data_IF_500486714676
#
_entry.id   IF_500486714676
#
_cell.length_a   1.000
_cell.length_b   1.000
_cell.length_c   1.000
_cell.angle_alpha   90.00
_cell.angle_beta   90.00
_cell.angle_gamma   90.00
#
_symmetry.space_group_name_H-M   'P 1'
#
loop_
_entity.id
_entity.type
_entity.pdbx_description
1 polymer ?
#
# COMPACT_ATOMS: atom_id res chain seq x y z
N UNK A 1 33.33 0.46 -17.62
CA UNK A 1 33.67 -0.09 -17.32
C UNK A 1 33.01 -0.75 -16.03
N UNK A 2 33.09 -2.02 -15.60
CA UNK A 2 32.38 -2.94 -14.59
C UNK A 2 32.99 -2.36 -13.70
N UNK A 3 32.73 -1.98 -12.63
CA UNK A 3 32.93 -2.07 -11.26
C UNK A 3 33.48 -2.85 -10.69
N UNK A 4 35.27 -2.82 -10.46
CA UNK A 4 35.22 -4.03 -9.38
C UNK A 4 34.73 -3.98 -7.88
N UNK A 5 33.92 -5.13 -7.92
CA UNK A 5 32.86 -5.32 -6.64
C UNK A 5 34.02 -5.46 -5.32
N UNK A 6 34.00 -4.52 -4.37
CA UNK A 6 35.09 -4.63 -3.27
C UNK A 6 34.81 -5.76 -2.16
N UNK A 7 35.52 -6.18 -1.58
CA UNK A 7 35.44 -7.04 -0.46
C UNK A 7 34.64 -5.93 0.82
N UNK A 8 33.67 -6.72 1.59
CA UNK A 8 33.46 -6.02 2.64
C UNK A 8 34.29 -5.15 3.97
N UNK A 9 33.86 -3.81 4.20
CA UNK A 9 34.90 -2.98 5.17
C UNK A 9 36.60 -2.93 4.79
N UNK A 10 36.37 -2.98 3.74
CA UNK A 10 37.99 -2.25 2.92
C UNK A 10 37.99 -1.04 3.30
N UNK A 11 39.43 -0.73 3.40
CA UNK A 11 39.89 0.60 4.40
C UNK A 11 39.24 2.10 3.43
N UNK A 12 39.02 1.80 1.79
CA UNK A 12 38.65 2.84 1.09
C UNK A 12 37.34 3.01 1.42
N UNK A 13 36.54 2.16 1.67
CA UNK A 13 34.80 1.56 1.74
C UNK A 13 34.84 2.60 3.10
N UNK A 14 35.41 2.24 4.13
CA UNK A 14 35.34 2.81 5.50
C UNK A 14 35.87 4.33 5.47
N UNK A 15 36.66 4.54 4.75
CA UNK A 15 37.35 6.21 4.98
C UNK A 15 36.14 6.90 3.93
N UNK A 16 35.35 6.16 3.02
CA UNK A 16 34.42 7.13 2.57
C UNK A 16 33.06 7.27 3.15
N UNK A 17 32.53 6.36 4.04
CA UNK A 17 31.99 6.30 5.26
C UNK A 17 32.17 7.50 6.70
N UNK A 18 33.57 7.49 6.73
CA UNK A 18 34.16 8.24 7.73
C UNK A 18 33.79 9.55 7.17
N UNK A 19 34.11 9.88 6.18
CA UNK A 19 34.01 11.47 5.35
C UNK A 19 32.84 11.63 5.70
N UNK A 20 31.78 10.91 5.15
CA UNK A 20 30.13 11.13 4.90
C UNK A 20 29.53 11.10 6.21
N UNK A 21 30.14 10.54 7.23
CA UNK A 21 29.83 10.43 8.81
C UNK A 21 29.76 12.11 9.28
N UNK A 22 31.64 12.67 9.05
CA UNK A 22 31.73 13.66 9.11
C UNK A 22 31.39 15.11 8.40
N UNK A 23 30.72 14.69 7.43
CA UNK A 23 30.25 16.02 6.06
C UNK A 23 28.76 15.80 7.54
N UNK A 24 27.98 14.72 7.71
CA UNK A 24 27.03 15.20 8.62
C UNK A 24 26.77 15.60 9.91
N UNK A 25 27.87 15.15 10.70
CA UNK A 25 27.88 15.66 11.91
C UNK A 25 27.83 17.49 11.88
N UNK A 26 26.99 17.56 13.07
CA UNK A 26 26.96 19.03 13.38
C UNK A 26 28.28 19.78 13.56
N UNK A 27 29.00 20.27 12.75
CA UNK A 27 30.64 20.83 13.30
C UNK A 27 29.95 21.94 14.41
N UNK A 28 30.52 21.89 15.62
CA UNK A 28 30.76 22.89 16.05
C UNK A 28 31.38 24.36 15.54
N UNK A 29 31.49 24.80 14.67
CA UNK A 29 32.69 26.14 14.36
C UNK A 29 32.89 25.74 12.89
N UNK A 30 32.05 25.68 11.67
CA UNK A 30 32.11 25.48 10.67
C UNK A 30 30.29 24.63 9.82
N UNK A 31 29.29 25.42 10.58
CA UNK A 31 28.18 25.24 9.91
C UNK A 31 28.07 24.65 8.54
N UNK A 32 27.83 24.46 7.99
CA UNK A 32 28.02 24.55 6.19
C UNK A 32 26.83 24.41 5.82
N UNK A 33 25.20 24.52 6.38
CA UNK A 33 24.41 24.28 6.29
C UNK A 33 23.52 25.68 6.40
N UNK A 34 22.68 26.68 5.46
CA UNK A 34 22.52 27.77 5.62
C UNK A 34 20.76 27.60 6.79
N UNK A 35 20.43 28.69 6.69
CA UNK A 35 18.88 28.94 7.52
C UNK A 35 18.47 28.65 5.44
N UNK A 36 17.36 27.83 5.70
CA UNK A 36 16.79 28.16 4.32
C UNK A 36 15.54 27.38 5.04
N UNK A 37 14.09 27.97 4.53
CA UNK A 37 12.67 27.65 3.63
C UNK A 37 12.50 27.06 2.50
N UNK A 38 11.69 26.57 2.62
CA UNK A 38 11.19 25.20 1.49
C UNK A 38 9.63 25.20 1.30
N UNK A 39 9.34 24.84 0.13
CA UNK A 39 8.14 24.05 -0.02
C UNK A 39 8.04 22.78 -0.36
N UNK A 40 7.10 21.87 0.15
CA UNK A 40 6.97 20.45 -0.40
C UNK A 40 5.37 20.01 -0.64
N UNK A 41 5.36 19.26 -1.71
CA UNK A 41 3.98 18.47 -1.94
C UNK A 41 4.38 17.19 -2.08
N UNK A 42 2.99 16.32 -1.53
CA UNK A 42 3.34 15.10 -1.70
C UNK A 42 2.07 14.14 -1.54
N UNK A 43 2.09 13.43 -2.03
CA UNK A 43 0.74 12.23 -2.15
C UNK A 43 0.89 10.58 -0.95
N UNK A 44 -0.09 10.46 -0.43
CA UNK A 44 0.25 9.32 0.22
C UNK A 44 -1.27 8.19 -0.48
N UNK A 45 -0.74 7.19 -1.26
CA UNK A 45 -1.53 6.47 -1.64
C UNK A 45 -1.61 4.98 -0.91
N UNK A 46 -3.39 5.02 -0.52
CA UNK A 46 -3.38 3.49 -0.07
C UNK A 46 -3.82 2.39 -1.55
N UNK A 47 -3.11 1.41 -1.08
CA UNK A 47 -3.83 0.31 -2.33
C UNK A 47 -3.85 -0.79 -2.20
N UNK A 48 -4.58 -1.83 -2.53
CA UNK A 48 -4.32 -3.79 -2.13
C UNK A 48 -2.96 -4.21 -3.30
N UNK A 49 -1.81 -4.37 -3.19
CA UNK A 49 -0.63 -5.08 -3.59
C UNK A 49 -1.27 -6.63 -3.54
N UNK A 50 -1.12 -7.48 -4.77
CA UNK A 50 -1.61 -8.54 -5.25
C UNK A 50 -0.23 -9.29 -5.34
N UNK A 51 -0.16 -10.38 -4.76
CA UNK A 51 0.85 -11.03 -4.53
C UNK A 51 1.12 -12.06 -6.16
N UNK A 52 -0.18 -11.91 -6.86
CA UNK A 52 -0.17 -12.31 -8.38
C UNK A 52 0.40 -11.64 -9.50
N UNK A 53 1.15 -11.08 -9.11
CA UNK A 53 1.45 -9.36 -9.93
C UNK A 53 0.35 -8.66 -10.51
N UNK A 54 -0.46 -8.88 -10.39
CA UNK A 54 -2.17 -7.60 -10.92
C UNK A 54 -2.02 -6.46 -10.80
N UNK A 55 -2.80 -5.86 -11.02
CA UNK A 55 -2.53 -4.36 -11.07
C UNK A 55 -2.71 -3.77 -9.38
N UNK A 56 -2.14 -2.66 -8.75
CA UNK A 56 -2.28 -2.72 -7.45
C UNK A 56 -4.14 -2.17 -7.77
N UNK A 57 -4.86 -2.20 -6.50
CA UNK A 57 -6.39 -1.53 -6.25
C UNK A 57 -6.20 -0.62 -5.08
N UNK A 58 -6.13 0.91 -5.87
CA UNK A 58 -6.16 2.53 -5.23
C UNK A 58 -7.14 2.33 -4.42
N UNK A 59 -7.18 2.66 -3.12
CA UNK A 59 -8.61 2.56 -1.84
C UNK A 59 -8.54 3.88 -1.77
N UNK A 60 -7.49 4.93 -1.73
CA UNK A 60 -7.86 6.29 -1.43
C UNK A 60 -6.17 7.16 -1.38
N UNK A 61 -6.37 8.54 -1.80
CA UNK A 61 -5.46 9.19 -2.05
C UNK A 61 -5.79 10.32 -1.48
N UNK A 62 -4.30 10.88 -0.89
CA UNK A 62 -4.30 12.41 -0.30
C UNK A 62 -3.44 13.06 -0.76
N UNK A 63 -3.18 14.34 -0.58
CA UNK A 63 -2.26 15.52 -0.98
C UNK A 63 -1.85 15.72 0.08
N UNK A 64 -0.88 16.30 0.17
CA UNK A 64 0.07 17.16 1.58
C UNK A 64 0.39 18.53 0.96
N UNK A 65 0.61 19.81 1.43
CA UNK A 65 1.62 20.59 1.26
C UNK A 65 1.76 21.25 2.39
N UNK A 66 3.66 20.83 2.34
CA UNK A 66 4.22 21.55 3.99
C UNK A 66 4.86 22.32 3.52
N UNK A 67 5.23 23.63 4.28
CA UNK A 67 6.40 23.90 3.96
C UNK A 67 7.68 24.06 5.49
N UNK A 68 9.03 23.79 4.85
CA UNK A 68 10.00 23.39 5.63
C UNK A 68 11.13 24.67 5.94
N UNK A 69 11.45 24.50 7.25
CA UNK A 69 12.01 25.61 7.96
C UNK A 69 13.32 24.58 8.77
N UNK A 70 14.72 25.60 8.09
CA UNK A 70 15.91 24.68 9.10
C UNK A 70 16.44 26.16 9.15
N UNK A 71 16.98 26.81 10.31
CA UNK A 71 18.10 27.41 11.13
C UNK A 71 19.49 27.30 11.05
N UNK A 72 20.37 28.00 11.26
CA UNK A 72 21.49 28.41 11.18
C UNK A 72 22.62 27.55 12.22
N UNK A 73 21.74 27.01 13.21
CA UNK A 73 21.66 26.26 14.93
C UNK A 73 21.37 24.96 14.04
N UNK A 74 20.68 24.32 12.72
CA UNK A 74 20.06 23.22 12.71
C UNK A 74 18.68 22.83 13.14
N UNK A 75 17.90 24.17 13.76
CA UNK A 75 17.06 23.47 13.84
C UNK A 75 15.81 23.67 12.93
N UNK A 76 14.83 22.76 13.11
CA UNK A 76 14.26 22.17 12.27
C UNK A 76 12.50 22.33 12.28
N UNK A 77 11.73 22.92 11.86
CA UNK A 77 10.17 23.51 11.62
C UNK A 77 9.73 22.90 10.06
N UNK A 78 8.43 22.04 10.36
CA UNK A 78 7.41 21.95 9.41
C UNK A 78 5.77 21.85 9.49
N UNK A 79 5.39 22.69 8.91
CA UNK A 79 3.85 23.40 8.91
C UNK A 79 3.12 22.91 7.43
N UNK A 80 2.50 21.67 7.89
CA UNK A 80 1.35 21.24 6.79
C UNK A 80 0.09 22.29 6.78
N UNK A 81 0.59 22.84 5.34
CA UNK A 81 -0.45 24.24 5.41
C UNK A 81 -1.73 23.61 4.08
N UNK A 82 -1.58 22.66 3.62
CA UNK A 82 -2.83 21.81 2.49
C UNK A 82 -3.16 20.85 2.98
N UNK A 83 -3.99 20.30 3.12
CA UNK A 83 -4.26 18.49 3.21
C UNK A 83 -5.62 18.66 2.12
N UNK A 84 -5.39 17.39 1.29
CA UNK A 84 -7.25 17.22 0.89
C UNK A 84 -6.99 15.05 0.48
N UNK A 85 -8.11 14.86 0.83
CA UNK A 85 -8.23 13.46 0.20
C UNK A 85 -9.43 13.10 -0.55
N UNK A 86 -9.51 12.05 -1.41
CA UNK A 86 -10.32 11.28 -1.73
C UNK A 86 -10.21 10.22 -1.72
N UNK A 87 -11.23 9.40 -1.40
CA UNK A 87 -11.77 7.97 -0.99
C UNK A 87 -12.47 7.27 -2.32
N UNK A 88 -11.41 6.16 -2.48
CA UNK A 88 -11.93 5.80 -3.81
C UNK A 88 -12.82 4.08 -3.90
N UNK A 89 -12.59 4.12 -2.47
CA UNK A 89 -13.61 2.49 -2.07
C UNK A 89 -13.93 2.94 -0.50
N UNK A 90 -15.26 2.70 -0.19
CA UNK A 90 -15.80 2.86 0.81
C UNK A 90 -15.06 2.15 2.08
N UNK A 91 -13.39 2.42 2.36
CA UNK A 91 -13.09 2.09 3.08
C UNK A 91 -13.02 2.79 4.90
N UNK A 92 -12.74 2.24 6.26
CA UNK A 92 -12.96 2.76 7.41
C UNK A 92 -12.00 4.19 7.04
N UNK A 93 -12.20 5.56 8.22
CA UNK A 93 -11.22 6.67 8.14
C UNK A 93 -9.54 6.02 8.70
N UNK A 94 -8.79 6.05 7.68
CA UNK A 94 -7.28 6.06 8.67
C UNK A 94 -6.88 7.02 9.09
N UNK A 95 -6.67 7.28 10.06
CA UNK A 95 -5.81 8.45 10.86
C UNK A 95 -4.07 8.38 10.63
N UNK A 96 -3.63 9.22 10.07
CA UNK A 96 -2.23 9.45 9.77
C UNK A 96 -1.32 9.23 11.22
N UNK A 97 0.02 9.05 11.39
CA UNK A 97 1.05 9.55 11.94
C UNK A 97 1.29 11.02 11.15
N UNK A 98 1.76 11.94 11.96
CA UNK A 98 2.29 13.23 10.90
C UNK A 98 3.31 12.89 9.67
N UNK A 99 4.31 12.23 10.70
CA UNK A 99 5.56 12.23 10.17
C UNK A 99 5.34 11.41 8.52
N UNK A 100 4.13 10.44 8.11
CA UNK A 100 3.87 10.28 6.82
C UNK A 100 3.29 11.36 5.77
N UNK A 101 2.86 12.77 6.61
CA UNK A 101 2.99 13.85 5.98
C UNK A 101 4.04 14.96 5.94
N UNK A 102 5.33 14.84 5.76
CA UNK A 102 6.17 15.55 6.51
C UNK A 102 7.55 14.54 5.72
N UNK A 103 8.22 16.11 5.75
CA UNK A 103 9.78 15.78 4.68
C UNK A 103 10.57 15.15 5.57
N UNK A 104 11.44 14.13 5.48
CA UNK A 104 12.89 13.96 6.05
C UNK A 104 13.95 14.78 5.68
N UNK A 105 13.91 15.62 6.84
CA UNK A 105 15.55 16.41 6.83
C UNK A 105 17.05 15.81 7.05
N UNK A 106 17.91 16.08 5.99
CA UNK A 106 18.63 15.94 6.26
C UNK A 106 19.35 14.16 6.36
N UNK A 107 18.31 13.52 5.62
CA UNK A 107 18.61 11.80 5.41
C UNK A 107 18.69 11.14 6.82
N UNK A 108 17.53 11.72 7.66
CA UNK A 108 17.23 11.46 9.19
C UNK A 108 18.40 11.78 10.09
N UNK A 109 18.06 11.61 11.63
CA UNK A 109 18.55 11.81 12.62
C UNK A 109 19.98 10.86 12.49
N UNK A 110 20.53 10.48 14.09
CA UNK A 110 21.34 9.81 14.16
C UNK A 110 20.43 8.11 14.36
N UNK A 111 19.52 7.86 14.48
CA UNK A 111 18.32 7.26 15.03
C UNK A 111 17.27 7.33 13.87
N UNK A 112 17.03 6.47 13.12
CA UNK A 112 15.80 6.35 11.91
C UNK A 112 14.49 5.51 12.26
N UNK A 113 13.26 6.42 12.56
CA UNK A 113 11.87 6.05 13.27
C UNK A 113 11.56 6.15 11.90
N UNK A 114 9.94 5.52 11.92
CA UNK A 114 9.16 5.78 11.02
C UNK A 114 7.82 5.28 11.51
N UNK A 115 6.40 6.53 11.21
CA UNK A 115 5.53 6.31 11.92
C UNK A 115 5.51 6.78 13.26
N UNK A 116 5.86 7.64 13.35
CA UNK A 116 6.43 8.65 15.05
C UNK A 116 7.35 7.28 16.20
N UNK A 117 7.60 6.21 15.31
CA UNK A 117 8.41 5.36 16.04
C UNK A 117 7.41 3.92 16.03
N UNK A 118 6.21 4.12 15.62
CA UNK A 118 5.14 3.31 15.96
C UNK A 118 5.55 1.95 14.50
N UNK A 119 5.43 2.41 13.54
CA UNK A 119 5.97 1.19 12.17
C UNK A 119 7.32 1.14 11.86
N UNK A 120 8.33 1.82 12.66
CA UNK A 120 10.05 1.25 13.19
C UNK A 120 10.22 2.34 13.76
N UNK A 121 11.00 1.56 14.63
CA UNK A 121 12.19 2.63 16.06
C UNK A 121 13.19 1.88 16.04
N UNK A 122 13.85 2.98 16.64
CA UNK A 122 15.37 2.74 17.44
C UNK A 122 16.41 2.09 16.41
N UNK A 123 16.04 2.43 14.96
CA UNK A 123 17.29 1.53 14.28
C UNK A 123 18.62 2.47 14.38
N UNK A 124 19.87 2.54 14.31
CA UNK A 124 20.81 3.41 13.81
C UNK A 124 21.14 3.41 12.38
N UNK A 125 21.23 5.12 12.29
CA UNK A 125 21.77 5.26 11.40
C UNK A 125 22.95 4.84 10.67
N UNK A 126 23.24 4.62 9.46
CA UNK A 126 24.62 3.56 9.18
C UNK A 126 25.96 4.95 8.60
N UNK A 127 25.38 6.31 8.57
CA UNK A 127 26.20 7.09 8.16
C UNK A 127 26.20 8.05 9.95
N UNK A 128 25.41 7.39 10.57
CA UNK A 128 25.59 7.90 12.58
C UNK A 128 27.26 8.04 13.23
N UNK A 129 27.37 8.46 14.26
CA UNK A 129 28.47 7.97 15.28
C UNK A 129 28.70 6.83 15.48
N UNK A 130 27.45 5.64 15.59
CA UNK A 130 27.86 4.35 15.86
C UNK A 130 27.64 3.42 14.35
N UNK A 131 27.91 3.80 13.32
CA UNK A 131 27.40 3.06 12.07
C UNK A 131 28.58 1.77 11.91
N UNK A 132 29.80 1.89 12.07
CA UNK A 132 30.61 1.06 12.19
C UNK A 132 30.66 -0.37 13.25
N UNK A 133 29.86 0.28 14.15
CA UNK A 133 29.88 -0.72 15.33
C UNK A 133 28.59 -1.54 14.89
N UNK A 134 27.95 -1.21 13.82
CA UNK A 134 26.81 -1.65 13.68
C UNK A 134 26.23 -2.31 12.16
N UNK A 135 27.32 -1.87 11.52
CA UNK A 135 27.16 -2.40 9.77
C UNK A 135 28.35 -2.85 9.21
N UNK A 136 28.22 -3.48 8.30
CA UNK A 136 29.46 -3.73 7.45
C UNK A 136 28.88 -3.04 6.39
N UNK A 137 30.52 -2.50 5.30
CA UNK A 137 30.01 -1.74 4.57
C UNK A 137 30.19 -2.22 3.02
N UNK A 138 30.02 -1.93 1.93
CA UNK A 138 30.86 -2.45 0.68
C UNK A 138 30.32 -1.65 -0.50
N UNK A 139 31.73 -0.63 -1.43
CA UNK A 139 31.20 -0.64 -2.60
C UNK A 139 31.14 -1.07 -3.30
N UNK A 140 29.72 -1.31 -3.87
CA UNK A 140 29.79 -2.21 -4.67
C UNK A 140 29.41 -1.86 -6.54
N UNK A 141 29.41 -0.23 -7.10
CA UNK A 141 29.07 0.43 -8.02
C UNK A 141 29.71 1.93 -7.90
N UNK A 142 29.73 2.54 -9.10
CA UNK A 142 30.49 3.85 -9.42
C UNK A 142 29.62 4.46 -10.18
N UNK A 143 28.50 5.32 -10.14
CA UNK A 143 28.25 6.58 -11.00
C UNK A 143 28.82 7.58 -11.56
N UNK A 144 29.23 8.28 -12.97
CA UNK A 144 29.59 9.36 -12.97
C UNK A 144 29.13 10.47 -13.66
N UNK A 145 28.04 11.62 -12.62
CA UNK A 145 27.42 12.46 -13.04
C UNK A 145 27.63 13.60 -13.48
N UNK A 146 27.88 13.84 -14.92
CA UNK A 146 27.64 15.30 -15.63
C UNK A 146 27.09 16.59 -15.74
N UNK A 147 26.37 16.83 -14.44
CA UNK A 147 25.14 17.85 -14.67
C UNK A 147 25.19 19.19 -15.27
N UNK A 148 24.43 19.37 -16.68
CA UNK A 148 24.80 20.59 -17.21
C UNK A 148 24.42 22.03 -16.28
N UNK A 149 25.99 23.04 -16.59
CA UNK A 149 26.23 23.91 -15.65
C UNK A 149 27.15 23.89 -14.77
N UNK A 150 27.87 22.66 -14.48
CA UNK A 150 28.90 22.16 -13.41
C UNK A 150 29.61 22.44 -14.10
N UNK A 151 31.00 22.48 -13.88
CA UNK A 151 32.39 22.26 -14.28
C UNK A 151 32.95 20.96 -14.60
N UNK A 152 32.97 20.40 -13.08
CA UNK A 152 33.70 19.16 -12.70
C UNK A 152 32.37 17.82 -12.29
N UNK A 153 32.75 16.97 -13.28
CA UNK A 153 31.81 15.58 -13.04
C UNK A 153 32.04 15.36 -11.41
N UNK A 154 31.10 15.14 -10.91
CA UNK A 154 30.83 14.42 -9.72
C UNK A 154 30.64 12.89 -9.71
N UNK A 155 31.38 12.36 -8.85
CA UNK A 155 31.18 10.38 -8.99
C UNK A 155 30.74 10.39 -7.83
N UNK A 156 30.11 9.44 -8.02
CA UNK A 156 29.32 8.66 -6.88
C UNK A 156 29.44 7.41 -6.39
N UNK A 157 29.69 7.04 -5.31
CA UNK A 157 29.88 5.31 -4.82
C UNK A 157 28.60 5.01 -4.42
N UNK A 158 27.60 3.86 -4.82
CA UNK A 158 26.79 3.59 -4.50
C UNK A 158 27.39 2.24 -3.32
N UNK A 159 27.56 2.40 -1.60
CA UNK A 159 28.09 1.81 -0.64
C UNK A 159 26.58 0.72 0.02
N UNK A 160 26.68 -0.53 -0.42
CA UNK A 160 25.79 -1.47 0.54
C UNK A 160 26.32 -1.41 1.35
N UNK A 161 25.08 -1.71 2.70
CA UNK A 161 25.31 -1.52 3.91
C UNK A 161 24.24 -2.71 4.49
N UNK A 162 25.08 -3.81 5.44
CA UNK A 162 24.40 -4.53 5.98
C UNK A 162 24.84 -4.77 7.06
N UNK A 163 23.71 -5.44 8.53
CA UNK A 163 23.77 -5.26 9.88
C UNK A 163 25.01 -6.17 9.94
N UNK A 164 25.47 -6.16 11.05
CA UNK A 164 26.87 -7.05 11.77
C UNK A 164 25.40 -8.08 12.50
N UNK A 165 24.31 -7.74 12.81
CA UNK A 165 23.31 -8.42 13.64
C UNK A 165 22.08 -8.30 13.17
N UNK A 166 21.70 -9.32 12.62
CA UNK A 166 20.67 -9.40 11.70
C UNK A 166 18.90 -9.74 12.81
N UNK A 167 19.22 -9.61 14.33
CA UNK A 167 18.40 -10.14 15.41
C UNK A 167 18.07 -8.88 16.13
N UNK A 168 18.35 -7.71 15.76
CA UNK A 168 18.72 -6.86 16.22
C UNK A 168 18.25 -5.17 15.23
N UNK A 169 17.16 -4.31 15.80
CA UNK A 169 16.67 -3.48 14.67
C UNK A 169 18.12 -2.47 13.96
N UNK A 170 17.98 -3.08 12.88
CA UNK A 170 18.95 -2.79 11.91
C UNK A 170 18.56 -1.96 10.51
N UNK A 171 19.12 -0.96 9.82
CA UNK A 171 19.45 -0.74 8.35
C UNK A 171 19.89 -1.78 7.55
N UNK A 172 18.97 -2.31 6.30
CA UNK A 172 19.59 -2.91 5.16
C UNK A 172 19.60 -2.45 4.10
N UNK A 173 20.42 -2.18 3.13
CA UNK A 173 20.73 -1.64 1.96
C UNK A 173 21.66 -0.87 1.10
N UNK A 174 21.46 0.91 0.71
CA UNK A 174 22.27 1.37 -0.02
C UNK A 174 22.28 2.78 0.13
N UNK A 175 23.60 3.14 0.51
CA UNK A 175 23.35 4.89 0.69
C UNK A 175 24.71 5.51 -0.67
N UNK A 176 24.30 6.03 -1.72
CA UNK A 176 25.05 6.91 -2.41
C UNK A 176 25.76 9.00 -1.84
N UNK A 177 26.92 8.03 -2.05
CA UNK A 177 27.84 8.69 -1.39
C UNK A 177 29.05 9.89 -2.50
N UNK A 178 28.92 11.06 -2.87
CA UNK A 178 29.56 11.77 -3.19
C UNK A 178 30.98 11.42 -3.10
N UNK A 179 32.13 11.07 -4.09
CA UNK A 179 33.21 10.37 -3.61
C UNK A 179 34.78 11.26 -3.24
N UNK A 180 33.99 12.77 -3.46
CA UNK A 180 35.30 14.23 -2.92
C UNK A 180 34.99 14.64 -1.64
N UNK A 181 33.21 14.73 -1.17
CA UNK A 181 33.32 15.61 -0.01
C UNK A 181 32.57 14.62 0.51
N UNK A 182 31.79 12.66 0.50
CA UNK A 182 30.97 12.22 1.64
C UNK A 182 29.67 12.52 1.21
N UNK A 183 29.17 13.66 0.70
CA UNK A 183 27.82 14.10 1.04
C UNK A 183 26.86 12.76 0.69
N UNK A 184 25.59 12.90 1.37
CA UNK A 184 24.52 12.20 1.45
C UNK A 184 23.73 12.27 -0.28
N UNK A 185 24.13 11.90 -1.12
CA UNK A 185 23.00 11.84 -2.84
C UNK A 185 21.77 11.24 -2.85
N UNK A 186 21.94 10.01 -2.08
CA UNK A 186 20.83 9.05 -2.11
C UNK A 186 20.74 7.56 -1.12
N UNK A 187 19.20 7.64 -0.64
CA UNK A 187 19.37 6.28 0.21
C UNK A 187 18.45 5.33 -0.40
N UNK A 188 18.74 4.09 -0.51
CA UNK A 188 17.37 3.33 -0.82
C UNK A 188 17.80 1.98 0.30
N UNK A 189 16.57 1.73 1.24
CA UNK A 189 16.72 0.89 2.13
C UNK A 189 15.58 -0.08 2.44
N UNK A 190 15.55 -0.79 3.08
CA UNK A 190 14.56 -1.46 4.44
C UNK A 190 15.04 -1.65 5.42
N UNK A 191 14.69 -2.29 6.71
CA UNK A 191 14.97 -2.55 7.96
C UNK A 191 14.90 -4.11 8.01
N UNK A 192 15.70 -4.47 9.25
CA UNK A 192 15.73 -5.56 9.54
C UNK A 192 13.89 -6.13 9.78
N UNK A 193 13.95 -7.07 10.36
CA UNK A 193 12.43 -7.24 10.61
C UNK A 193 12.38 -7.34 12.18
N UNK A 194 13.32 -7.33 13.08
CA UNK A 194 13.48 -7.10 14.84
C UNK A 194 13.07 -4.90 14.56
N UNK A 195 13.01 -4.61 13.65
CA UNK A 195 12.94 -2.81 13.69
C UNK A 195 11.45 -2.64 13.48
N UNK A 196 10.87 -3.33 13.18
CA UNK A 196 9.15 -3.28 12.98
C UNK A 196 8.33 -3.63 14.24
N UNK A 197 7.72 -2.31 14.44
CA UNK A 197 6.79 -2.26 15.93
C UNK A 197 5.49 -2.92 15.77
N UNK A 198 4.72 -2.01 14.36
CA UNK A 198 3.54 -3.24 14.57
C UNK A 198 3.97 -4.96 13.72
N UNK A 199 3.51 -5.79 14.29
CA UNK A 199 3.54 -7.43 13.89
C UNK A 199 2.78 -7.65 12.51
N UNK A 200 1.98 -6.57 12.00
CA UNK A 200 1.44 -7.10 10.29
C UNK A 200 2.03 -6.15 9.45
N UNK A 201 3.85 -5.31 10.05
CA UNK A 201 3.89 -5.05 8.84
C UNK A 201 4.97 -5.91 8.65
N UNK A 202 4.86 -6.13 6.77
CA UNK A 202 6.27 -7.03 6.23
C UNK A 202 6.91 -6.51 5.55
N UNK A 203 7.12 -5.43 5.08
CA UNK A 203 8.38 -4.69 4.62
C UNK A 203 7.91 -3.20 4.72
N UNK A 204 8.48 -2.18 5.08
CA UNK A 204 8.90 -0.64 5.11
C UNK A 204 10.04 -0.68 3.86
N UNK A 205 10.01 0.25 2.93
CA UNK A 205 11.16 0.62 2.08
C UNK A 205 11.18 2.30 2.19
N UNK A 206 12.14 2.31 1.77
CA UNK A 206 12.70 4.35 1.97
C UNK A 206 13.32 4.16 1.15
N UNK A 207 13.32 5.23 -0.01
CA UNK A 207 13.94 5.92 -0.79
C UNK A 207 14.20 7.37 -0.48
N UNK A 208 15.08 8.51 -0.29
CA UNK A 208 15.32 9.30 -0.29
C UNK A 208 16.51 9.96 -1.08
N UNK A 209 15.96 10.60 -2.10
CA UNK A 209 17.24 11.62 -3.08
C UNK A 209 16.88 13.11 -2.78
N UNK A 210 18.48 13.20 -2.98
CA UNK A 210 18.94 14.78 -3.00
C UNK A 210 18.99 15.33 -4.18
N UNK A 211 18.89 16.27 -3.89
CA UNK A 211 19.40 17.11 -4.97
C UNK A 211 20.82 18.15 -4.88
N UNK A 212 21.94 18.68 -5.66
CA UNK A 212 22.76 19.75 -5.55
C UNK A 212 22.01 20.77 -5.68
N UNK A 213 21.74 21.85 -4.40
CA UNK A 213 21.79 22.95 -4.69
C UNK A 213 22.85 24.26 -5.06
N UNK A 214 23.14 25.65 -4.97
CA UNK A 214 23.74 26.96 -4.85
C UNK A 214 25.43 25.82 -4.75
N UNK A 215 25.73 25.05 -5.56
CA UNK A 215 27.25 24.85 -5.80
C UNK A 215 27.48 24.13 -4.77
N UNK A 216 26.94 23.69 -3.69
CA UNK A 216 27.60 21.99 -2.80
C UNK A 216 26.61 21.86 -1.96
N UNK A 217 25.60 22.60 -2.01
CA UNK A 217 24.42 22.04 -0.90
C UNK A 217 23.75 20.84 -1.10
N UNK A 218 24.05 19.60 -0.62
CA UNK A 218 22.87 18.36 -1.14
C UNK A 218 21.49 18.71 -0.06
N UNK A 219 20.31 18.56 -0.57
CA UNK A 219 19.71 18.72 0.11
C UNK A 219 18.20 18.37 -0.12
N UNK A 220 17.31 17.56 0.53
CA UNK A 220 15.94 16.80 0.09
C UNK A 220 15.18 17.20 -1.51
N UNK A 221 15.10 15.96 -2.24
CA UNK A 221 14.53 16.82 -3.70
C UNK A 221 13.23 15.89 -3.29
N UNK A 222 13.32 14.26 -3.62
CA UNK A 222 12.00 13.30 -3.38
C UNK A 222 12.33 12.27 -2.08
N UNK A 223 11.22 12.21 -1.22
CA UNK A 223 11.14 11.18 -0.72
C UNK A 223 10.21 10.21 -0.92
N UNK A 224 10.19 8.98 -1.31
CA UNK A 224 8.91 7.44 -0.96
C UNK A 224 9.35 7.09 0.18
N UNK A 225 8.42 6.68 0.94
CA UNK A 225 8.68 5.62 2.03
C UNK A 225 7.11 4.87 1.69
N UNK A 226 7.33 3.85 2.02
CA UNK A 226 6.38 2.43 1.67
C UNK A 226 6.15 1.63 2.47
N UNK A 227 5.28 1.60 3.09
CA UNK A 227 4.81 -0.07 4.51
C UNK A 227 3.85 -0.83 3.65
N UNK A 228 3.99 -2.02 3.30
CA UNK A 228 3.64 -2.74 3.14
C UNK A 228 3.14 -4.05 4.48
N UNK A 229 2.05 -4.14 4.50
CA UNK A 229 1.12 -5.08 5.82
C UNK A 229 0.44 -5.84 5.82
N UNK A 230 0.91 -7.24 6.34
CA UNK A 230 0.00 -8.26 5.98
C UNK A 230 -1.49 -7.79 6.03
N UNK A 231 -2.50 -8.65 6.22
CA UNK A 231 -3.89 -8.54 6.16
C UNK A 231 -3.93 -10.35 6.75
N UNK A 232 -3.66 -10.72 8.19
CA UNK A 232 -3.64 -12.13 8.55
C UNK A 232 -4.96 -12.83 8.72
N UNK A 233 -6.10 -11.51 9.07
CA UNK A 233 -7.40 -12.07 9.03
C UNK A 233 -8.13 -12.91 7.65
N UNK A 234 -7.20 -12.63 6.68
CA UNK A 234 -7.89 -12.42 5.11
C UNK A 234 -7.75 -14.06 4.84
N UNK A 235 -6.86 -14.27 4.89
CA UNK A 235 -5.43 -15.48 3.87
C UNK A 235 -5.65 -15.37 2.80
N UNK A 236 -5.50 -14.41 2.49
CA UNK A 236 -5.86 -14.31 0.71
C UNK A 236 -4.25 -13.49 0.40
N UNK A 237 -3.50 -13.49 -0.52
CA UNK A 237 -2.21 -13.24 -0.88
C UNK A 237 -2.47 -11.46 -1.04
N UNK A 238 -3.48 -11.41 -0.70
CA UNK A 238 -3.40 -9.79 -0.67
C UNK A 238 -2.63 -9.01 0.47
N UNK A 239 -1.84 -8.04 0.28
CA UNK A 239 -0.95 -6.88 1.08
C UNK A 239 -1.38 -5.76 1.09
N UNK A 240 -1.82 -4.70 2.50
CA UNK A 240 -2.22 -3.28 1.72
C UNK A 240 -1.05 -2.82 2.04
N UNK A 241 -0.80 -1.73 0.77
CA UNK A 241 0.46 -0.59 0.91
C UNK A 241 -0.40 0.85 1.27
N UNK A 242 0.79 1.21 2.02
CA UNK A 242 0.54 2.93 2.42
C UNK A 242 2.03 3.41 1.88
N UNK A 243 1.83 4.30 0.64
CA UNK A 243 2.79 4.76 0.08
C UNK A 243 2.94 6.35 -0.14
N UNK A 244 3.67 7.04 0.74
CA UNK A 244 3.89 8.27 0.89
C UNK A 244 5.01 8.81 -0.34
N UNK A 245 4.61 9.69 -0.81
CA UNK A 245 5.83 10.24 -1.89
C UNK A 245 5.40 12.22 -1.58
N UNK A 246 6.72 12.27 -1.56
CA UNK A 246 6.89 13.81 -1.38
C UNK A 246 8.39 14.40 -1.82
N UNK A 247 7.78 15.41 -2.74
CA UNK A 247 8.96 16.39 -3.41
C UNK A 247 9.29 17.69 -2.72
N UNK A 248 10.22 18.03 -2.60
CA UNK A 248 10.55 19.54 -1.62
C UNK A 248 11.25 20.29 -3.25
N UNK A 249 10.70 21.60 -3.16
CA UNK A 249 11.01 22.91 -4.22
C UNK A 249 11.24 23.66 -3.41
N UNK A 250 11.34 24.67 -4.36
CA UNK A 250 11.11 26.65 -3.78
C UNK A 250 12.14 26.43 -2.36
N UNK A 251 13.51 26.44 -2.58
CA UNK A 251 14.94 26.65 -1.73
C UNK A 251 15.23 27.71 -1.72
N UNK A 252 14.46 28.69 -0.54
CA UNK A 252 15.00 29.80 -0.26
C UNK A 252 16.35 30.17 1.12
N UNK A 253 17.49 30.22 0.70
CA UNK A 253 18.54 30.09 1.44
C UNK A 253 18.77 31.69 2.35
N UNK A 254 19.24 31.51 3.66
CA UNK A 254 19.03 32.46 4.61
C UNK A 254 18.14 33.70 4.31
N UNK A 255 16.72 32.92 4.54
CA UNK A 255 15.43 33.93 5.21
C UNK A 255 15.53 34.41 6.37
N UNK A 256 14.92 35.16 6.43
CA UNK A 256 14.74 36.23 7.71
C UNK A 256 13.48 35.07 8.63
N UNK A 257 14.55 34.03 9.64
CA UNK A 257 14.05 33.14 10.04
C UNK A 257 13.61 33.54 11.70
N UNK A 258 12.58 34.46 12.43
CA UNK A 258 12.73 34.61 13.57
C UNK A 258 12.94 33.12 14.51
N UNK A 259 13.29 32.91 15.62
CA UNK A 259 13.72 32.24 16.90
C UNK A 259 12.39 31.47 17.35
N UNK A 260 11.51 32.63 17.82
CA UNK A 260 10.15 32.02 18.01
C UNK A 260 9.17 30.70 17.28
N UNK A 261 9.99 30.99 15.86
CA UNK A 261 9.25 29.91 15.15
C UNK A 261 9.46 28.46 15.39
N UNK A 262 10.96 28.33 15.97
CA UNK A 262 11.44 27.15 16.12
C UNK A 262 11.10 26.92 17.83
N UNK A 263 9.81 27.44 18.09
CA UNK A 263 9.50 27.09 19.67
C UNK A 263 8.20 26.04 19.67
N UNK A 264 8.08 25.21 20.37
CA UNK A 264 7.28 24.32 20.17
C UNK A 264 7.17 22.68 19.50
N UNK A 265 6.03 22.43 19.14
CA UNK A 265 6.30 21.31 18.02
C UNK A 265 6.83 21.09 17.15
N UNK A 266 7.64 20.05 16.53
CA UNK A 266 8.67 20.17 15.31
C UNK A 266 7.78 20.25 14.14
N UNK A 267 6.57 19.91 14.05
CA UNK A 267 5.49 19.74 12.80
C UNK A 267 3.98 20.09 13.41
N UNK A 268 3.83 21.23 12.79
CA UNK A 268 2.06 21.29 13.31
C UNK A 268 1.48 21.50 11.69
N UNK A 269 -0.13 21.34 11.94
CA UNK A 269 -1.07 21.05 10.84
C UNK A 269 -2.14 21.90 10.45
N UNK A 270 -2.79 22.32 9.80
CA UNK A 270 -3.97 23.36 9.32
C UNK A 270 -4.99 22.27 10.08
N UNK A 271 -6.16 22.70 11.04
CA UNK A 271 -7.24 21.22 10.92
C UNK A 271 -7.53 21.03 9.32
N UNK A 272 -7.97 19.78 9.11
CA UNK A 272 -8.55 18.86 8.16
C UNK A 272 -9.57 19.78 7.66
N UNK A 273 -9.51 20.23 6.78
CA UNK A 273 -10.58 20.75 5.28
C UNK A 273 -10.88 22.25 5.92
N UNK A 274 -10.10 22.91 6.92
CA UNK A 274 -9.18 24.41 6.98
C UNK A 274 -8.46 24.71 6.47
N UNK A 275 -7.65 24.11 5.45
CA UNK A 275 -7.00 24.22 4.89
C UNK A 275 -6.94 24.94 2.91
N UNK A 276 -5.95 25.97 3.13
CA UNK A 276 -6.62 26.49 1.77
C UNK A 276 -6.39 25.99 0.51
N UNK A 277 -7.97 25.77 0.01
CA UNK A 277 -7.76 24.62 -1.14
C UNK A 277 -6.65 25.29 -2.72
N UNK A 278 -6.67 26.94 -2.22
CA UNK A 278 -5.98 27.55 -3.02
C UNK A 278 -4.34 27.27 -3.61
N UNK A 279 -3.55 26.14 -2.59
CA UNK A 279 -2.91 26.08 -2.64
C UNK A 279 -1.89 24.65 -3.51
N UNK A 280 -2.75 23.42 -3.47
CA UNK A 280 -2.99 22.93 -5.12
C UNK A 280 -3.01 22.90 -6.41
N UNK A 281 -1.94 23.51 -6.85
CA UNK A 281 -1.98 23.79 -8.41
C UNK A 281 -2.56 22.13 -9.30
N UNK A 282 -1.75 21.18 -9.06
CA UNK A 282 -2.39 20.09 -10.00
C UNK A 282 -3.72 18.97 -9.43
N UNK A 283 -3.93 18.25 -9.93
CA UNK A 283 -5.48 17.68 -9.71
C UNK A 283 -4.91 16.16 -8.63
N UNK A 284 -5.58 16.40 -8.00
CA UNK A 284 -5.21 15.22 -6.99
C UNK A 284 -4.88 14.01 -7.36
N UNK A 285 -5.70 13.74 -8.84
CA UNK A 285 -5.62 12.15 -9.56
C UNK A 285 -4.02 11.97 -10.19
N UNK A 286 -3.69 13.22 -10.51
CA UNK A 286 -2.85 13.13 -11.93
C UNK A 286 -1.73 12.59 -11.84
N UNK A 287 -0.92 12.58 -10.74
CA UNK A 287 0.43 11.85 -10.23
C UNK A 287 0.48 10.21 -10.11
N UNK A 288 -0.92 9.62 -10.38
CA UNK A 288 -1.52 8.43 -9.73
C UNK A 288 -0.45 7.20 -11.20
N UNK A 289 -0.57 8.18 -12.34
CA UNK A 289 -0.13 7.47 -13.48
C UNK A 289 1.49 7.27 -13.12
N UNK A 290 2.54 8.52 -12.64
CA UNK A 290 3.63 8.18 -12.32
C UNK A 290 3.87 7.12 -11.61
N UNK A 291 2.94 7.01 -10.31
CA UNK A 291 3.20 5.68 -9.58
C UNK A 291 2.72 4.62 -9.38
N UNK A 292 2.47 4.02 -11.03
CA UNK A 292 1.92 2.87 -11.50
C UNK A 292 0.62 2.56 -11.14
N UNK A 293 -0.09 3.43 -10.37
CA UNK A 293 -1.41 3.27 -9.95
C UNK A 293 -2.69 4.18 -11.31
N UNK A 294 -3.55 3.58 -11.50
CA UNK A 294 -4.58 3.51 -12.03
C UNK A 294 -6.15 4.32 -11.16
N UNK A 295 -6.92 5.13 -11.69
CA UNK A 295 -7.86 5.34 -10.92
C UNK A 295 -8.99 3.94 -11.00
N UNK A 296 -9.81 3.01 -10.23
CA UNK A 296 -10.70 2.11 -10.36
C UNK A 296 -11.80 2.87 -10.74
N UNK A 297 -12.10 1.63 -11.89
CA UNK A 297 -13.41 1.79 -12.47
C UNK A 297 -14.28 0.59 -12.48
N UNK A 298 -15.25 0.51 -12.27
CA UNK A 298 -16.65 -0.48 -11.74
C UNK A 298 -16.06 -1.38 -12.74
N UNK A 299 -16.03 -1.24 -14.24
CA UNK A 299 -16.35 -1.78 -15.17
C UNK A 299 -15.25 -3.00 -15.09
N UNK A 300 -13.64 -2.14 -15.16
CA UNK A 300 -12.22 -3.12 -14.93
C UNK A 300 -12.32 -3.85 -13.53
N UNK A 301 -13.13 -3.90 -12.78
CA UNK A 301 -13.19 -4.80 -11.40
C UNK A 301 -14.20 -5.86 -12.13
N UNK A 302 -15.18 -5.50 -12.40
CA UNK A 302 -15.68 -6.37 -13.52
C UNK A 302 -14.96 -7.76 -14.37
N UNK A 303 -14.20 -6.69 -15.41
CA UNK A 303 -13.53 -7.50 -16.24
C UNK A 303 -12.09 -8.22 -15.67
N UNK A 304 -11.74 -8.16 -14.32
CA UNK A 304 -10.81 -8.29 -13.88
C UNK A 304 -11.49 -10.08 -13.06
N UNK A 305 -12.26 -9.23 -12.64
CA UNK A 305 -13.16 -10.67 -11.97
C UNK A 305 -13.91 -11.71 -12.82
N UNK A 306 -13.79 -11.40 -14.26
CA UNK A 306 -14.12 -12.47 -15.27
C UNK A 306 -12.42 -12.69 -16.14
N UNK A 307 -12.03 -12.17 -16.36
CA UNK A 307 -10.18 -12.91 -16.24
C UNK A 307 -9.58 -13.77 -15.61
N UNK A 308 -9.62 -13.55 -14.00
CA UNK A 308 -9.20 -14.40 -13.54
C UNK A 308 -10.32 -15.74 -13.55
N UNK A 309 -11.80 -16.00 -13.70
CA UNK A 309 -12.66 -17.08 -13.45
C UNK A 309 -12.26 -17.71 -15.46
N UNK A 310 -12.10 -17.00 -16.03
CA UNK A 310 -11.40 -17.45 -17.44
C UNK A 310 -10.17 -18.23 -17.59
N UNK A 311 -9.16 -17.73 -16.74
CA UNK A 311 -7.80 -18.84 -16.83
C UNK A 311 -7.92 -19.76 -15.68
N UNK A 312 -9.23 -20.01 -15.44
CA UNK A 312 -9.06 -21.40 -14.17
C UNK A 312 -10.06 -22.30 -14.95
N UNK A 313 -10.58 -21.96 -16.03
CA UNK A 313 -11.54 -23.08 -17.13
C UNK A 313 -10.86 -23.68 -17.71
N UNK A 314 -8.93 -22.89 -17.76
CA UNK A 314 -8.43 -24.01 -19.04
C UNK A 314 -7.54 -25.27 -18.29
N UNK A 315 -7.73 -25.85 -17.66
CA UNK A 315 -6.96 -26.81 -16.49
C UNK A 315 -8.07 -28.11 -16.48
N UNK A 316 -7.36 -29.16 -16.88
CA UNK A 316 -7.80 -30.54 -16.71
C UNK A 316 -7.84 -30.92 -15.63
N UNK A 317 -8.31 -30.97 -14.43
CA UNK A 317 -8.00 -31.52 -13.46
C UNK A 317 -8.87 -31.74 -12.16
N UNK A 318 -8.82 -32.66 -11.03
CA UNK A 318 -9.68 -33.94 -10.65
C UNK A 318 -11.07 -34.02 -9.97
N UNK A 319 -11.44 -34.97 -9.94
CA UNK A 319 -13.38 -34.67 -9.88
C UNK A 319 -13.86 -34.06 -8.25
N UNK A 320 -12.82 -34.20 -7.61
CA UNK A 320 -13.40 -33.07 -6.45
C UNK A 320 -12.45 -32.36 -5.73
N UNK A 321 -13.39 -30.94 -5.38
CA UNK A 321 -12.03 -29.68 -5.24
C UNK A 321 -12.74 -29.01 -3.83
N UNK A 322 -12.20 -28.73 -2.74
CA UNK A 322 -12.54 -27.59 -2.14
C UNK A 322 -11.84 -26.28 -3.15
N UNK A 323 -12.91 -25.55 -3.13
CA UNK A 323 -12.86 -24.56 -3.73
C UNK A 323 -13.40 -23.07 -2.58
N UNK A 324 -12.60 -21.79 -2.95
CA UNK A 324 -13.05 -20.26 -2.28
C UNK A 324 -12.63 -19.47 -3.15
N UNK A 325 -14.00 -19.38 -4.35
CA UNK A 325 -13.85 -19.09 -5.27
C UNK A 325 -13.83 -17.43 -5.26
N UNK A 326 -14.35 -16.73 -4.13
CA UNK A 326 -14.31 -15.23 -3.45
C UNK A 326 -14.61 -14.82 -1.90
N UNK A 327 -13.80 -14.10 -1.69
CA UNK A 327 -13.34 -14.03 -0.34
C UNK A 327 -14.97 -14.21 0.99
N UNK A 328 -16.38 -13.38 -0.32
CA UNK A 328 -17.52 -12.90 0.68
C UNK A 328 -18.40 -14.46 0.37
N UNK A 329 -17.53 -15.80 0.03
CA UNK A 329 -18.24 -17.17 0.19
C UNK A 329 -17.54 -17.74 1.46
N UNK A 330 -16.55 -17.05 2.36
CA UNK A 330 -15.48 -17.51 2.84
C UNK A 330 -16.13 -16.78 4.39
N UNK A 331 -16.19 -15.98 3.98
CA UNK A 331 -16.38 -14.87 5.00
C UNK A 331 -17.19 -13.72 4.75
N UNK A 332 -18.45 -13.32 5.05
CA UNK A 332 -19.38 -12.66 4.94
C UNK A 332 -20.19 -11.73 6.45
N UNK A 333 -20.16 -10.41 6.41
CA UNK A 333 -20.51 -9.31 7.44
C UNK A 333 -22.18 -8.60 7.29
N UNK A 334 -22.77 -8.46 7.70
CA UNK A 334 -23.85 -7.68 7.67
C UNK A 334 -24.88 -7.72 8.79
N UNK A 335 -25.76 -6.65 8.43
CA UNK A 335 -26.46 -6.62 9.62
C UNK A 335 -26.99 -7.42 9.98
N UNK A 336 -27.63 -8.83 9.23
CA UNK A 336 -28.58 -10.00 9.52
C UNK A 336 -28.05 -10.89 10.01
N UNK A 337 -26.81 -11.45 9.45
CA UNK A 337 -26.19 -12.08 10.04
C UNK A 337 -25.09 -12.26 10.82
N UNK A 338 -24.29 -10.62 11.17
CA UNK A 338 -23.21 -10.39 11.42
C UNK A 338 -22.22 -10.92 11.01
N UNK A 339 -21.49 -11.94 11.36
CA UNK A 339 -20.01 -12.76 10.89
C UNK A 339 -20.28 -14.20 10.62
N UNK A 340 -20.50 -14.27 9.01
CA UNK A 340 -20.94 -15.31 8.48
C UNK A 340 -19.86 -16.52 7.89
N UNK A 341 -19.34 -17.29 8.85
CA UNK A 341 -17.96 -18.05 8.01
C UNK A 341 -18.40 -19.59 7.28
N UNK A 342 -17.98 -19.42 6.10
CA UNK A 342 -18.94 -20.37 5.14
C UNK A 342 -17.42 -20.84 4.21
N UNK A 343 -17.95 -22.79 3.61
CA UNK A 343 -17.30 -23.17 3.01
C UNK A 343 -17.90 -23.82 1.66
N UNK A 344 -16.90 -24.00 0.42
CA UNK A 344 -16.97 -24.29 -0.47
C UNK A 344 -16.61 -25.39 -1.07
N UNK A 345 -17.37 -25.98 -1.86
CA UNK A 345 -16.74 -27.90 -2.43
C UNK A 345 -17.32 -27.77 -4.04
N UNK A 346 -16.76 -28.00 -4.49
CA UNK A 346 -17.33 -27.92 -6.17
C UNK A 346 -16.61 -29.85 -6.69
N UNK A 347 -18.28 -30.41 -7.23
CA UNK A 347 -17.50 -31.87 -7.60
C UNK A 347 -18.28 -31.94 -9.27
N UNK A 348 -17.32 -32.15 -10.02
CA UNK A 348 -17.53 -32.70 -11.50
C UNK A 348 -17.67 -34.42 -11.47
N UNK A 349 -18.09 -35.24 -11.40
CA UNK A 349 -18.22 -36.43 -11.77
C UNK A 349 -18.50 -36.57 -13.07
N UNK A 350 -18.71 -35.98 -13.82
CA UNK A 350 -18.69 -36.35 -15.22
C UNK A 350 -18.88 -34.81 -15.84
N UNK A 351 -17.99 -34.47 -17.36
CA UNK A 351 -17.74 -33.59 -18.18
C UNK A 351 -19.13 -32.59 -18.04
N UNK A 352 -20.19 -32.91 -18.40
CA UNK A 352 -21.73 -32.62 -18.59
C UNK A 352 -22.25 -32.47 -17.04
N UNK A 353 -21.48 -33.03 -16.13
CA UNK A 353 -22.34 -32.37 -14.91
C UNK A 353 -21.44 -31.65 -13.26
N UNK A 354 -21.58 -30.73 -13.67
CA UNK A 354 -20.99 -29.74 -12.62
C UNK A 354 -22.34 -29.40 -11.04
N UNK A 355 -21.71 -29.76 -9.83
CA UNK A 355 -22.61 -29.76 -8.86
C UNK A 355 -21.32 -28.79 -7.56
N UNK A 356 -21.93 -27.62 -7.16
CA UNK A 356 -21.09 -26.89 -6.39
C UNK A 356 -22.17 -26.95 -5.09
N UNK A 357 -21.23 -26.59 -4.25
CA UNK A 357 -21.95 -26.98 -2.73
C UNK A 357 -21.67 -25.98 -1.76
N UNK A 358 -21.88 -25.21 -0.80
CA UNK A 358 -21.57 -24.35 0.28
C UNK A 358 -22.84 -24.50 1.39
N UNK A 359 -22.04 -23.82 2.60
CA UNK A 359 -22.75 -24.16 3.78
C UNK A 359 -21.94 -22.72 4.41
N UNK A 360 -22.55 -22.82 5.98
CA UNK A 360 -21.70 -21.62 6.78
C UNK A 360 -23.21 -21.35 7.89
N UNK A 361 -22.16 -21.00 8.78
CA UNK A 361 -22.62 -20.76 10.26
C UNK A 361 -22.42 -18.83 10.42
N UNK A 362 -23.90 -18.42 11.23
CA UNK A 362 -23.99 -17.34 10.94
C UNK A 362 -24.01 -16.99 12.48
N UNK A 363 -22.97 -15.33 13.59
CA UNK A 363 -23.19 -15.33 14.52
C UNK A 363 -24.75 -14.29 14.79
N UNK A 364 -25.19 -13.91 14.27
CA UNK A 364 -26.23 -12.97 14.33
C UNK A 364 -27.78 -13.92 13.76
N UNK A 365 -27.64 -15.13 12.93
CA UNK A 365 -28.44 -15.80 12.72
C UNK A 365 -28.45 -17.20 13.41
N UNK A 366 -29.34 -17.83 14.45
CA UNK A 366 -28.99 -19.14 14.55
C UNK A 366 -29.12 -20.11 13.68
N UNK A 367 -29.66 -19.84 12.05
CA UNK A 367 -30.27 -20.74 11.18
C UNK A 367 -28.93 -20.95 10.60
N UNK A 368 -28.22 -22.82 10.26
CA UNK A 368 -27.28 -22.26 9.20
C UNK A 368 -27.98 -22.67 7.94
N UNK A 369 -26.87 -21.55 6.81
CA UNK A 369 -27.25 -21.23 5.59
C UNK A 369 -26.55 -22.27 4.75
N UNK A 370 -27.25 -22.61 3.40
CA UNK A 370 -26.31 -23.57 2.76
C UNK A 370 -27.18 -23.37 1.20
N UNK A 371 -26.55 -23.67 0.23
CA UNK A 371 -26.87 -23.65 -0.92
C UNK A 371 -26.12 -24.73 -1.74
N UNK A 372 -27.05 -25.62 -2.52
CA UNK A 372 -26.28 -26.50 -3.69
C UNK A 372 -27.05 -26.33 -5.03
N UNK A 373 -26.02 -26.25 -5.91
CA UNK A 373 -26.43 -25.86 -7.66
C UNK A 373 -25.71 -26.98 -8.34
N UNK A 374 -26.80 -27.95 -8.93
CA UNK A 374 -26.54 -28.57 -10.28
C UNK A 374 -26.62 -27.96 -11.33
N UNK A 375 -24.91 -27.99 -12.41
CA UNK A 375 -25.65 -27.80 -13.29
C UNK A 375 -25.35 -29.23 -14.87
N UNK A 376 -26.34 -29.66 -15.66
CA UNK A 376 -26.06 -30.17 -16.16
C UNK A 376 -26.19 -29.56 -17.62
N UNK A 377 -25.18 -29.49 -18.03
CA UNK A 377 -25.12 -29.35 -19.86
C UNK A 377 -25.38 -30.69 -20.58
N UNK A 378 -26.01 -30.74 -21.67
CA UNK A 378 -26.79 -31.96 -22.51
C UNK A 378 -25.74 -32.26 -23.37
N UNK A 379 -25.40 -33.74 -23.70
CA UNK A 379 -24.19 -33.69 -24.78
C UNK A 379 -24.42 -32.97 -25.74
N UNK A 380 -23.21 -32.46 -26.38
CA UNK A 380 -23.32 -31.74 -27.73
C UNK A 380 -23.76 -29.79 -27.63
N UNK A 381 -23.75 -29.66 -25.65
CA UNK A 381 -23.91 -28.24 -25.31
C UNK A 381 -25.13 -27.78 -25.87
N UNK A 382 -26.22 -28.32 -26.03
CA UNK A 382 -27.95 -28.09 -26.98
C UNK A 382 -28.55 -27.39 -25.86
N UNK A 383 -28.30 -27.96 -24.16
CA UNK A 383 -28.90 -27.27 -23.36
C UNK A 383 -28.00 -27.19 -22.16
N UNK A 384 -28.45 -26.19 -21.27
CA UNK A 384 -27.92 -26.48 -20.12
C UNK A 384 -29.49 -26.16 -18.92
N UNK A 385 -29.31 -27.58 -18.26
CA UNK A 385 -30.04 -27.58 -17.07
C UNK A 385 -29.77 -26.95 -15.81
N UNK A 386 -29.90 -25.96 -14.90
CA UNK A 386 -29.64 -25.77 -13.67
C UNK A 386 -30.60 -25.54 -12.61
N UNK A 387 -30.13 -26.50 -11.49
CA UNK A 387 -31.05 -26.70 -10.04
C UNK A 387 -30.13 -26.62 -8.77
N UNK A 388 -31.04 -25.34 -8.16
CA UNK A 388 -30.32 -24.89 -7.07
C UNK A 388 -31.27 -25.23 -6.02
N UNK A 389 -31.08 -25.61 -5.00
CA UNK A 389 -31.24 -26.07 -3.54
C UNK A 389 -30.80 -24.84 -2.62
N UNK A 390 -31.62 -23.91 -1.71
CA UNK A 390 -31.02 -23.20 -1.11
C UNK A 390 -31.54 -23.44 0.50
N UNK A 391 -31.40 -22.93 1.19
CA UNK A 391 -31.95 -22.74 2.61
C UNK A 391 -31.35 -21.50 3.82
N UNK A 392 -31.70 -20.81 3.94
CA UNK A 392 -31.46 -19.20 4.61
C UNK A 392 -30.02 -18.73 3.62
N UNK A 393 -30.43 -18.53 2.39
CA UNK A 393 -30.03 -17.84 1.56
C UNK A 393 -30.34 -16.24 1.55
N UNK A 394 -29.31 -15.46 2.31
CA UNK A 394 -29.60 -13.87 2.09
C UNK A 394 -29.39 -13.33 0.98
N UNK A 395 -30.51 -12.94 0.58
CA UNK A 395 -30.81 -11.81 -0.68
C UNK A 395 -31.20 -10.38 -0.20
N UNK A 396 -31.39 -9.24 -1.41
CA UNK A 396 -31.41 -8.21 -1.13
C UNK A 396 -32.50 -7.84 -1.61
N UNK A 397 -33.62 -7.22 -0.63
CA UNK A 397 -35.07 -6.72 -1.01
C UNK A 397 -35.01 -4.95 -2.04
N UNK A 398 -33.65 -4.52 -1.50
CA UNK A 398 -33.65 -2.71 -1.95
C UNK A 398 -33.98 -2.15 -3.08
N UNK A 399 -34.84 -1.74 -3.48
CA UNK A 399 -34.92 -0.41 -4.74
C UNK A 399 -34.32 -0.50 -5.75
N UNK A 400 -32.73 -0.48 -5.23
CA UNK A 400 -31.06 -0.67 -5.96
C UNK A 400 -30.61 -1.88 -5.49
N UNK A 401 -29.91 -2.41 -6.34
CA UNK A 401 -29.11 -3.26 -6.06
C UNK A 401 -28.02 -2.79 -5.15
N UNK A 402 -27.85 -3.60 -3.90
CA UNK A 402 -26.92 -3.08 -2.83
C UNK A 402 -25.51 -3.43 -3.35
N UNK A 403 -24.56 -2.83 -2.53
CA UNK A 403 -23.46 -3.15 -2.50
C UNK A 403 -22.77 -4.56 -2.73
N UNK A 404 -21.88 -5.03 -3.52
CA UNK A 404 -21.42 -6.51 -3.75
C UNK A 404 -21.19 -7.15 -2.24
N UNK A 405 -21.25 -8.31 -2.57
CA UNK A 405 -21.49 -9.17 -1.01
C UNK A 405 -20.08 -8.87 -0.46
N UNK A 406 -19.00 -8.61 -1.15
CA UNK A 406 -17.38 -8.72 -0.68
C UNK A 406 -17.27 -7.30 -0.21
N UNK A 407 -17.58 -6.07 -1.07
CA UNK A 407 -17.53 -4.99 -0.32
C UNK A 407 -18.40 -4.27 0.46
N UNK A 408 -19.72 -5.07 0.76
CA UNK A 408 -20.61 -4.97 2.09
C UNK A 408 -20.09 -5.57 3.49
N UNK A 409 -19.42 -6.55 3.23
CA UNK A 409 -18.65 -7.60 4.10
C UNK A 409 -17.78 -6.51 4.70
N UNK A 410 -16.68 -6.12 3.77
CA UNK A 410 -15.75 -5.07 3.96
C UNK A 410 -16.12 -4.00 4.93
N UNK A 411 -17.43 -3.17 4.63
CA UNK A 411 -18.20 -2.08 4.87
C UNK A 411 -18.83 -2.27 5.95
N UNK A 412 -19.28 -2.89 6.32
CA UNK A 412 -19.82 -4.10 7.94
C UNK A 412 -19.08 -4.20 8.85
N UNK A 413 -17.78 -4.92 8.62
CA UNK A 413 -16.64 -5.03 9.39
C UNK A 413 -15.85 -3.73 10.24
N UNK A 414 -15.43 -3.31 8.90
CA UNK A 414 -15.00 -1.98 9.42
C UNK A 414 -15.80 -0.76 9.45
N UNK A 415 -16.46 -0.73 9.39
CA UNK A 415 -17.28 1.10 9.11
C UNK A 415 -18.84 0.83 9.98
N UNK A 416 -18.97 -0.70 10.40
CA UNK A 416 -20.36 -0.88 11.10
C UNK A 416 -21.71 -0.38 9.95
N UNK A 417 -21.32 -0.07 8.79
CA UNK A 417 -22.56 0.34 7.66
C UNK A 417 -22.59 -1.02 6.69
N UNK A 418 -23.85 -1.65 6.91
CA UNK A 418 -24.07 -2.37 5.77
C UNK A 418 -25.40 -2.07 4.98
N UNK A 419 -25.08 -1.89 3.20
CA UNK A 419 -25.80 -1.37 2.28
C UNK A 419 -26.62 -2.37 1.54
N UNK A 420 -27.16 -3.47 2.09
CA UNK A 420 -28.19 -4.07 1.72
C UNK A 420 -29.37 -4.16 2.61
N UNK A 421 -30.64 -4.70 2.34
CA UNK A 421 -31.40 -5.03 2.79
C UNK A 421 -31.89 -6.22 3.13
N UNK A 422 -31.57 -7.11 3.82
CA UNK A 422 -31.65 -7.90 4.03
C UNK A 422 -32.84 -9.15 3.93
N UNK A 423 -32.89 -9.69 3.50
CA UNK A 423 -33.80 -10.91 3.67
C UNK A 423 -33.28 -12.40 3.86
N UNK A 424 -34.10 -13.41 3.79
CA UNK A 424 -33.68 -14.91 3.73
C UNK A 424 -34.56 -15.69 2.96
N UNK A 425 -34.32 -16.08 2.44
CA UNK A 425 -34.92 -16.71 1.13
C UNK A 425 -34.29 -18.64 1.25
N UNK A 426 -35.41 -19.73 1.67
CA UNK A 426 -35.72 -20.87 1.44
C UNK A 426 -35.98 -21.50 0.44
N UNK A 427 -35.61 -22.32 -0.60
CA UNK A 427 -36.30 -23.03 -1.83
C UNK A 427 -35.88 -23.47 -2.76
N UNK A 428 -35.98 -23.76 -3.90
CA UNK A 428 -35.54 -24.08 -5.31
C UNK A 428 -35.73 -23.38 -6.13
N UNK A 429 -34.65 -23.45 -6.89
CA UNK A 429 -35.20 -22.93 -8.34
C UNK A 429 -34.41 -23.98 -9.36
N UNK A 430 -34.56 -23.76 -10.46
CA UNK A 430 -34.71 -24.78 -11.92
C UNK A 430 -34.74 -23.71 -12.94
N UNK A 431 -33.87 -23.73 -13.52
CA UNK A 431 -33.79 -22.94 -15.15
C UNK A 431 -33.30 -24.23 -16.13
N UNK A 432 -33.73 -24.25 -17.57
CA UNK A 432 -33.54 -24.93 -18.50
C UNK A 432 -33.41 -23.19 -19.61
N UNK A 433 -31.66 -23.27 -20.17
CA UNK A 433 -31.32 -22.77 -21.14
C UNK A 433 -31.18 -23.72 -22.43
N UNK A 434 -31.77 -22.88 -23.21
CA UNK A 434 -31.41 -23.39 -25.04
C UNK A 434 -30.59 -22.62 -25.71
N UNK A 435 -30.05 -22.92 -26.35
CA UNK A 435 -29.22 -21.53 -27.75
C UNK A 435 -30.27 -21.56 -28.81
N UNK A 436 -30.28 -20.70 -28.99
CA UNK A 436 -31.40 -21.10 -30.41
C UNK A 436 -30.44 -20.46 -31.69
N UNK A 437 -29.71 -21.16 -31.94
CA UNK A 437 -28.57 -21.17 -33.06
C UNK A 437 -26.91 -20.26 -32.15
N UNK A 438 -26.28 -19.35 -32.40
CA UNK A 438 -25.53 -18.65 -32.96
C UNK A 438 -25.26 -17.77 -31.80
N UNK A 439 -26.33 -16.50 -31.84
CA UNK A 439 -26.30 -15.39 -31.18
C UNK A 439 -27.46 -15.37 -30.23
N UNK A 440 -28.64 -16.62 -30.09
CA UNK A 440 -29.60 -15.77 -29.30
C UNK A 440 -30.01 -17.69 -27.94
N UNK A 441 -30.12 -17.41 -27.39
CA UNK A 441 -30.52 -18.70 -26.10
C UNK A 441 -31.95 -18.47 -25.73
N UNK A 442 -33.00 -19.51 -25.52
CA UNK A 442 -34.47 -19.18 -24.13
C UNK A 442 -33.91 -19.75 -23.25
N UNK A 443 -34.28 -18.96 -21.93
CA UNK A 443 -34.14 -19.29 -20.33
C UNK A 443 -35.89 -19.40 -20.16
N UNK A 444 -35.89 -20.89 -19.66
CA UNK A 444 -37.09 -21.02 -19.16
C UNK A 444 -36.96 -21.05 -17.25
N UNK A 445 -37.02 -20.17 -16.60
CA UNK A 445 -37.25 -20.66 -15.25
C UNK A 445 -38.00 -20.80 -14.09
N UNK A 446 -38.40 -21.63 -13.17
CA UNK A 446 -39.32 -21.82 -12.03
C UNK A 446 -38.60 -21.63 -10.70
N UNK A 447 -39.22 -20.87 -9.94
CA UNK A 447 -38.99 -21.06 -8.78
C UNK A 447 -39.84 -20.78 -7.72
N UNK A 448 -39.38 -22.10 -6.30
CA UNK A 448 -40.55 -21.97 -5.48
C UNK A 448 -39.88 -21.74 -4.08
N UNK A 449 -40.01 -20.69 -3.61
CA UNK A 449 -39.39 -20.12 -2.49
C UNK A 449 -40.88 -19.48 -1.04
N UNK A 450 -39.67 -19.62 0.35
CA UNK A 450 -40.53 -19.09 1.42
C UNK A 450 -39.11 -17.88 1.60
N UNK A 451 -39.84 -16.88 2.18
CA UNK A 451 -39.04 -15.85 2.68
C UNK A 451 -38.77 -15.54 4.04
N UNK A 452 -38.00 -15.19 5.13
CA UNK A 452 -38.34 -14.91 6.32
C UNK A 452 -37.29 -13.53 6.67
N UNK A 453 -37.82 -12.48 7.36
CA UNK A 453 -36.95 -11.85 8.04
C UNK A 453 -35.66 -11.57 9.04
N UNK A 454 -35.05 -10.65 8.96
CA UNK A 454 -33.98 -10.96 9.65
C UNK A 454 -34.19 -10.63 11.27
N UNK A 455 -34.65 -11.99 11.69
CA UNK A 455 -35.28 -11.38 13.33
C UNK A 455 -36.30 -12.47 13.92
N UNK A 456 -36.26 -13.67 13.50
CA UNK A 456 -37.07 -14.99 14.25
C UNK A 456 -36.22 -15.67 14.82
#
# INVERSE_FOLDING_TARGET
>A
MPGQTREFDDSATLALVRLARDYRAPSPSDAVFPAYRASAEGHVYFFLDRDDGGEPIPMRVDQVVVDLYQDSEGRRRQDIRGLRKKQLLPIREFRYYIDRLTAVQNGFGNLIEIGEGLDVSDVPHPLGSDGESHYHYRIVDSVTIRPQGFPEPIRVHEVEVRPRREDRPAFVGSVFLDATTGALVNMWFSFTPASYVDPRVDRVTVRLDHQRWEGDLWLPYRQVVEVRREMPQFDLPVGSVIRATLRVTDYEFDPDLPAWRFRGPRVTAVPYGAADSTVFEAGLMDRMAEEGLSPVSLERLEDEARHVARQHLASGLPRVRFYTDRFSSLLRANRAEGVRLGLGASYSPRPALKLDGRAGLATGSRTPGATVRGRWTSPGGSSTTTLELYAAQLRDTGPRPGASNALNTLSTLFRNLDYSDPHFATGVRVGLERPLGESASVEIGGVIEEHSGPGE
#
